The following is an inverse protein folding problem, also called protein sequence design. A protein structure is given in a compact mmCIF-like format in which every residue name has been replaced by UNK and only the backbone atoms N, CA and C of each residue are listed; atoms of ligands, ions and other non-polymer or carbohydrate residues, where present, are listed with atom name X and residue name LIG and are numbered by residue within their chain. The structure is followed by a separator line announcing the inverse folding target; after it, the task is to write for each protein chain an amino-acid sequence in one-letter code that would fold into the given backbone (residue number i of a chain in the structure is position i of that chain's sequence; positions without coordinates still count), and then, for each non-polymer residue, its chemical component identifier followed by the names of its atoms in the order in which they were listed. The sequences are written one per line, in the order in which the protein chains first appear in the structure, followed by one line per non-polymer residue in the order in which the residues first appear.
data_IF_807845238367
#
_entry.id   IF_807845238367
#
_cell.length_a   1.000
_cell.length_b   1.000
_cell.length_c   1.000
_cell.angle_alpha   90.00
_cell.angle_beta   90.00
_cell.angle_gamma   90.00
#
_symmetry.space_group_name_H-M   'P 1'
#
loop_
_entity.id
_entity.type
_entity.pdbx_description
1 polymer ?
#
# COMPACT_ATOMS: atom_id res chain seq x y z
N UNK A 1 -7.31 19.45 5.49
CA UNK A 1 -8.09 19.02 4.61
C UNK A 1 -9.56 18.49 5.18
N UNK A 2 -10.34 18.28 4.68
CA UNK A 2 -11.65 17.84 4.98
C UNK A 2 -12.25 15.94 5.00
N UNK A 3 -10.89 15.22 4.72
CA UNK A 3 -10.63 13.89 4.28
C UNK A 3 -10.51 13.24 5.40
N UNK A 4 -10.59 12.04 5.60
CA UNK A 4 -10.07 11.33 6.62
C UNK A 4 -8.62 10.46 6.06
N UNK A 5 -8.07 10.51 6.83
CA UNK A 5 -6.14 10.30 6.92
C UNK A 5 -5.80 8.92 7.58
N UNK A 6 -5.44 8.17 6.61
CA UNK A 6 -3.82 7.26 7.49
C UNK A 6 -2.50 7.49 8.10
N UNK A 7 -2.45 7.38 9.29
CA UNK A 7 -1.32 7.66 9.39
C UNK A 7 -0.56 6.46 9.48
N UNK A 8 0.61 6.43 8.42
CA UNK A 8 1.50 5.06 8.13
C UNK A 8 2.71 5.50 8.36
N UNK A 9 3.44 4.51 9.28
CA UNK A 9 4.71 4.95 9.53
C UNK A 9 5.97 3.79 8.92
N UNK A 10 6.68 3.56 7.83
CA UNK A 10 7.88 2.72 7.73
C UNK A 10 8.62 2.58 8.69
N UNK A 11 9.14 1.42 9.03
CA UNK A 11 10.38 1.86 10.52
C UNK A 11 11.73 1.33 9.70
N UNK A 12 11.34 0.68 8.42
CA UNK A 12 12.57 0.21 7.83
C UNK A 12 13.08 -1.05 8.88
N UNK A 13 12.51 -1.92 9.33
CA UNK A 13 13.10 -3.18 10.32
C UNK A 13 11.33 -4.03 10.95
N UNK A 14 11.43 -4.87 10.47
CA UNK A 14 11.01 -6.08 11.02
C UNK A 14 10.77 -6.72 12.75
N UNK A 15 11.68 -5.68 13.27
CA UNK A 15 11.54 -5.94 14.67
C UNK A 15 10.29 -5.70 15.40
N UNK A 16 9.80 -6.59 16.15
CA UNK A 16 8.57 -6.46 17.00
C UNK A 16 8.62 -5.78 17.97
N UNK A 17 9.41 -5.54 18.71
CA UNK A 17 9.53 -4.30 19.69
C UNK A 17 9.64 -2.62 18.93
N UNK A 18 10.24 -2.71 18.25
CA UNK A 18 10.20 -1.43 17.66
C UNK A 18 8.86 -0.85 17.16
N UNK A 19 8.22 -1.70 16.59
CA UNK A 19 6.79 -1.96 16.10
C UNK A 19 5.78 -1.81 16.91
N UNK A 20 5.79 -2.57 17.99
CA UNK A 20 4.92 -2.26 19.48
C UNK A 20 5.01 -1.12 19.98
N UNK A 21 6.42 0.45 20.16
CA UNK A 21 6.22 1.27 20.33
C UNK A 21 5.87 1.85 19.41
N UNK A 22 5.96 1.97 17.93
CA UNK A 22 5.74 3.40 17.23
C UNK A 22 3.68 3.01 17.56
N UNK A 23 3.19 1.78 16.99
CA UNK A 23 1.91 2.00 17.23
C UNK A 23 1.50 2.27 18.38
N UNK A 24 1.86 2.50 19.62
CA UNK A 24 1.53 2.83 20.95
C UNK A 24 1.64 4.23 20.28
N UNK A 25 2.77 4.71 20.43
CA UNK A 25 3.28 6.34 20.37
C UNK A 25 2.15 6.59 19.09
N UNK A 26 1.46 6.06 17.79
CA UNK A 26 0.56 6.65 17.47
C UNK A 26 -0.50 6.37 18.16
N UNK A 27 -0.76 5.38 18.29
CA UNK A 27 -2.38 5.47 19.16
C UNK A 27 -2.59 6.59 20.57
N UNK A 28 -1.32 6.68 21.00
CA UNK A 28 -1.39 7.84 22.19
C UNK A 28 -1.41 9.36 21.47
N UNK A 29 -1.03 9.53 20.45
CA UNK A 29 -1.21 10.57 19.95
C UNK A 29 -2.66 10.87 19.49
N UNK A 30 -3.18 9.57 18.91
CA UNK A 30 -4.58 9.49 17.70
C UNK A 30 -5.68 9.92 19.24
N UNK A 31 -5.15 8.76 20.26
CA UNK A 31 -6.41 9.36 21.34
C UNK A 31 -6.43 11.01 22.62
N UNK A 32 -5.08 10.94 22.29
CA UNK A 32 -4.96 12.41 23.26
C UNK A 32 -5.23 13.69 22.30
N UNK A 33 -5.34 14.02 21.21
CA UNK A 33 -5.87 14.56 19.94
C UNK A 33 -6.97 14.62 19.22
N UNK A 34 -7.72 13.69 19.74
CA UNK A 34 -8.96 12.95 19.21
C UNK A 34 -8.98 12.71 17.63
N UNK A 35 -7.74 12.28 17.12
CA UNK A 35 -7.86 12.56 15.64
C UNK A 35 -8.08 11.14 14.78
N UNK A 36 -9.70 11.88 14.02
CA UNK A 36 -10.07 11.15 13.13
C UNK A 36 -9.62 10.01 12.32
N UNK A 37 -8.62 9.27 12.17
CA UNK A 37 -7.68 8.44 11.86
C UNK A 37 -7.31 6.78 12.59
N UNK A 38 -6.59 6.03 11.50
CA UNK A 38 -6.16 4.92 11.44
C UNK A 38 -4.78 5.00 11.68
N UNK A 39 -4.02 3.82 12.24
CA UNK A 39 -2.69 3.99 12.39
C UNK A 39 -2.40 2.66 11.10
N UNK A 40 -0.80 2.89 10.82
CA UNK A 40 -0.78 1.18 10.44
C UNK A 40 1.29 1.68 10.41
N UNK A 41 1.79 -0.01 11.13
CA UNK A 41 3.12 0.30 10.73
C UNK A 41 3.37 -0.16 9.72
N UNK A 42 3.76 0.11 8.47
CA UNK A 42 4.10 -0.61 6.75
C UNK A 42 5.39 -1.81 7.42
N UNK A 43 5.03 -2.31 7.86
CA UNK A 43 5.88 -3.96 8.35
C UNK A 43 4.99 -5.46 7.73
N UNK A 44 5.57 -6.45 7.40
CA UNK A 44 5.06 -7.45 6.96
C UNK A 44 4.19 -8.15 7.97
N UNK A 45 3.08 -8.51 7.60
CA UNK A 45 2.22 -9.03 7.94
C UNK A 45 2.54 -10.35 9.47
N UNK A 46 3.65 -11.09 9.35
CA UNK A 46 3.73 -12.31 10.19
C UNK A 46 4.55 -11.13 11.19
N UNK A 47 5.06 -9.96 11.53
CA UNK A 47 5.28 -8.76 12.57
C UNK A 47 4.43 -8.28 13.18
N UNK A 48 3.25 -7.87 11.96
CA UNK A 48 1.91 -7.74 12.68
C UNK A 48 1.26 -8.52 13.05
N UNK A 49 0.63 -9.47 12.97
CA UNK A 49 0.72 -10.64 14.10
C UNK A 49 1.25 -10.94 15.28
N UNK A 50 2.54 -10.82 15.31
CA UNK A 50 3.43 -10.87 16.57
C UNK A 50 3.07 -9.99 17.46
N UNK A 51 3.19 -8.73 16.65
CA UNK A 51 2.49 -7.22 17.72
C UNK A 51 1.29 -7.12 18.49
N UNK A 52 0.57 -7.64 17.27
CA UNK A 52 -0.82 -7.47 18.14
C UNK A 52 -1.10 -9.14 19.18
N UNK A 53 -0.26 -9.98 19.14
CA UNK A 53 -0.34 -11.18 20.38
C UNK A 53 0.47 -10.70 21.18
N UNK A 54 0.79 -9.44 21.31
CA UNK A 54 1.96 -8.68 22.17
C UNK A 54 0.75 -7.57 23.13
N UNK A 55 -0.79 -7.35 22.48
CA UNK A 55 -1.37 -7.03 22.76
C UNK A 55 -1.36 -5.30 22.04
N UNK A 56 -0.04 -5.06 21.03
CA UNK A 56 -0.44 -3.40 20.37
C UNK A 56 -1.68 -3.13 19.73
N UNK A 57 -1.91 -2.37 19.92
CA UNK A 57 -3.08 -1.81 18.93
C UNK A 57 -2.66 -1.27 17.77
N UNK A 58 -3.37 -2.61 17.13
CA UNK A 58 -3.28 -2.86 15.19
C UNK A 58 -4.59 -2.57 14.81
N UNK A 59 -4.42 -0.86 14.04
CA UNK A 59 -5.64 -0.58 13.33
C UNK A 59 -5.87 -1.04 12.08
N UNK A 60 -4.57 -1.16 11.05
CA UNK A 60 -4.50 -1.89 9.46
C UNK A 60 -3.49 -2.61 9.74
N UNK A 61 -3.12 -3.83 9.10
CA UNK A 61 -2.66 -4.85 8.57
C UNK A 61 -2.19 -4.13 7.04
N UNK A 62 -0.66 -3.76 7.12
CA UNK A 62 -0.18 -3.45 5.42
C UNK A 62 0.55 -5.20 4.73
N UNK A 63 0.34 -5.24 3.93
CA UNK A 63 1.30 -5.93 2.89
C UNK A 63 1.20 -5.66 2.08
N UNK A 64 2.52 -6.15 0.75
CA UNK A 64 2.92 -5.70 -0.31
C UNK A 64 2.56 -7.01 -1.25
N UNK A 65 2.01 -6.62 -2.29
CA UNK A 65 1.57 -8.26 -2.68
C UNK A 65 1.37 -7.97 -4.58
N UNK A 66 1.63 -8.96 -5.23
CA UNK A 66 2.16 -9.01 -6.46
C UNK A 66 1.16 -10.50 -7.26
N UNK A 67 1.52 -9.87 -8.81
CA UNK A 67 0.72 -10.97 -9.71
C UNK A 67 0.84 -12.06 -10.06
N UNK A 68 2.54 -12.67 -9.34
CA UNK A 68 2.10 -14.40 -9.34
C UNK A 68 2.87 -14.52 -7.79
N UNK A 69 2.74 -15.99 -7.84
CA UNK A 69 3.41 -16.87 -6.77
C UNK A 69 4.92 -16.40 -6.53
N UNK A 70 5.60 -16.46 -7.78
CA UNK A 70 7.14 -16.03 -7.37
C UNK A 70 7.18 -14.76 -6.92
N UNK A 71 6.58 -13.24 -6.85
CA UNK A 71 6.66 -12.48 -6.64
C UNK A 71 6.23 -12.29 -4.98
N UNK A 72 4.83 -12.68 -4.72
CA UNK A 72 4.39 -13.30 -3.17
C UNK A 72 5.44 -13.84 -2.71
N UNK A 73 6.19 -15.35 -3.06
CA UNK A 73 7.13 -15.65 -2.22
C UNK A 73 8.74 -14.52 -2.06
N UNK A 74 8.88 -14.11 -2.85
CA UNK A 74 9.79 -12.93 -2.43
C UNK A 74 9.74 -11.86 -1.31
N UNK A 75 8.03 -11.55 -1.28
CA UNK A 75 7.62 -10.76 -0.24
C UNK A 75 7.28 -11.90 1.15
N UNK A 76 7.41 -13.34 1.21
CA UNK A 76 7.60 -13.94 2.02
C UNK A 76 5.76 -14.55 2.12
N UNK A 77 5.07 -14.20 1.62
CA UNK A 77 3.42 -14.07 1.66
C UNK A 77 2.92 -15.10 0.46
N UNK A 78 1.77 -16.13 1.14
CA UNK A 78 0.62 -16.78 0.31
C UNK A 78 -0.53 -15.83 0.90
N UNK A 79 -1.39 -16.84 0.30
CA UNK A 79 -3.05 -16.67 0.38
C UNK A 79 -3.34 -17.09 2.42
N UNK A 80 -2.90 -18.22 2.61
CA UNK A 80 -2.88 -18.55 4.52
C UNK A 80 -2.07 -17.89 5.09
N UNK A 81 -0.79 -17.11 4.84
CA UNK A 81 -0.40 -16.04 5.77
C UNK A 81 -1.43 -14.74 5.16
N UNK A 82 -1.93 -14.22 4.22
CA UNK A 82 -2.47 -13.59 4.45
C UNK A 82 -4.33 -12.89 4.91
N UNK A 83 -4.71 -14.34 4.87
CA UNK A 83 -5.66 -15.15 5.91
C UNK A 83 -5.65 -14.75 7.10
N UNK A 84 -4.48 -15.52 8.08
CA UNK A 84 -4.15 -15.43 8.82
C UNK A 84 -4.32 -14.04 9.87
N UNK A 85 -3.84 -13.05 8.54
CA UNK A 85 -3.25 -11.85 9.31
C UNK A 85 -4.67 -10.73 9.30
N UNK A 86 -5.37 -11.39 8.51
CA UNK A 86 -6.46 -10.91 8.23
C UNK A 86 -7.87 -10.70 9.37
N UNK A 87 -7.55 -12.22 9.65
CA UNK A 87 -8.46 -12.78 11.20
C UNK A 87 -7.28 -12.03 12.22
N UNK A 88 -6.31 -12.14 11.99
CA UNK A 88 -5.92 -11.30 13.47
C UNK A 88 -5.99 -10.31 13.60
N UNK A 89 -6.33 -9.14 12.48
CA UNK A 89 -6.83 -7.87 12.23
C UNK A 89 -8.16 -7.68 12.63
N UNK A 90 -9.06 -8.26 12.10
CA UNK A 90 -10.52 -8.09 12.34
C UNK A 90 -10.79 -8.34 14.17
N UNK A 91 -10.00 -9.82 14.37
CA UNK A 91 -10.38 -10.47 16.06
C UNK A 91 -9.98 -8.80 17.27
N UNK A 92 -9.40 -7.70 16.63
CA UNK A 92 -9.12 -6.58 17.53
C UNK A 92 -10.19 -5.37 17.38
N UNK A 93 -11.23 -5.58 16.30
CA UNK A 93 -12.19 -4.64 16.27
C UNK A 93 -11.84 -3.04 16.32
N UNK A 94 -10.71 -2.95 15.98
CA UNK A 94 -10.34 -1.60 16.41
C UNK A 94 -10.56 -0.65 14.63
N UNK A 95 -11.02 -1.57 13.57
CA UNK A 95 -11.56 -0.69 12.25
C UNK A 95 -12.24 0.57 12.77
N UNK A 96 -12.30 1.64 12.17
CA UNK A 96 -12.82 2.93 12.31
C UNK A 96 -14.00 3.08 11.00
N UNK A 97 -13.89 2.52 10.11
CA UNK A 97 -14.67 1.88 9.01
C UNK A 97 -14.72 0.98 8.57
N UNK A 98 -15.87 0.31 9.40
CA UNK A 98 -15.95 -1.29 9.52
C UNK A 98 -14.76 -2.07 9.50
N UNK A 99 -14.80 -3.41 8.91
CA UNK A 99 -14.30 -4.31 9.46
C UNK A 99 -13.15 -4.74 7.88
N UNK A 100 -12.59 -3.37 7.55
CA UNK A 100 -11.99 -3.29 6.56
C UNK A 100 -10.35 -3.23 7.06
N UNK A 101 -9.38 -3.89 7.33
CA UNK A 101 -8.18 -3.76 7.75
C UNK A 101 -7.34 -4.44 7.43
N UNK A 102 -7.71 -4.47 5.66
CA UNK A 102 -5.81 -4.66 5.26
C UNK A 102 -5.79 -3.46 4.88
N UNK A 103 -4.35 -3.02 4.46
CA UNK A 103 -4.14 -1.83 3.48
C UNK A 103 -3.10 -2.97 2.52
N UNK A 104 -3.32 -3.23 1.19
CA UNK A 104 -2.57 -3.72 0.16
C UNK A 104 -1.16 -2.58 -0.33
N UNK A 105 -0.49 -2.28 -0.98
CA UNK A 105 0.89 -1.99 -1.43
C UNK A 105 0.60 -3.09 -2.90
N UNK A 106 1.05 -2.17 -4.09
CA UNK A 106 1.41 -3.28 -5.66
C UNK A 106 2.18 -2.12 -5.98
N UNK A 107 2.21 -2.31 -7.54
CA UNK A 107 2.43 -1.61 -8.62
C UNK A 107 2.83 -1.72 -9.50
N UNK A 108 3.00 -1.11 -10.68
CA UNK A 108 4.02 -1.52 -12.00
C UNK A 108 5.00 -1.09 -11.72
N UNK A 109 5.21 -0.13 -11.68
CA UNK A 109 7.24 0.21 -10.78
C UNK A 109 7.98 -0.89 -9.96
N UNK A 110 7.10 -1.79 -9.19
CA UNK A 110 8.05 -2.78 -8.49
C UNK A 110 9.10 -3.41 -8.79
N UNK A 111 10.39 -3.27 -8.99
CA UNK A 111 11.18 -4.03 -8.56
C UNK A 111 11.13 -5.56 -8.37
N UNK A 112 10.27 -5.67 -7.25
CA UNK A 112 10.25 -7.22 -6.80
C UNK A 112 9.92 -8.29 -8.05
N UNK A 113 8.84 -7.61 -9.07
CA UNK A 113 8.28 -8.45 -9.73
C UNK A 113 9.41 -8.56 -11.14
N UNK A 114 10.76 -8.02 -10.85
CA UNK A 114 11.10 -8.28 -12.15
C UNK A 114 11.78 -9.19 -12.22
N UNK A 115 11.70 -9.88 -13.09
CA UNK A 115 12.24 -11.90 -13.49
C UNK A 115 10.95 -12.60 -12.64
N UNK A 116 10.35 -12.03 -12.38
CA UNK A 116 8.98 -13.05 -11.63
C UNK A 116 7.59 -13.27 -12.17
N UNK A 117 7.83 -12.39 -13.28
CA UNK A 117 5.98 -11.99 -14.23
C UNK A 117 6.09 -13.52 -15.16
N UNK A 118 7.15 -13.98 -15.52
CA UNK A 118 6.51 -15.53 -16.46
C UNK A 118 6.67 -14.70 -17.99
N UNK A 119 6.65 -13.67 -18.11
CA UNK A 119 6.54 -13.39 -19.71
C UNK A 119 5.05 -12.52 -19.60
N UNK A 120 4.16 -12.45 -18.24
CA UNK A 120 3.31 -11.63 -18.31
C UNK A 120 3.42 -10.05 -18.91
N UNK A 121 2.87 -9.44 -18.59
CA UNK A 121 2.57 -8.03 -18.93
C UNK A 121 2.33 -7.34 -17.19
N UNK A 122 3.01 -5.82 -17.11
CA UNK A 122 2.17 -5.37 -15.63
C UNK A 122 1.41 -4.95 -15.40
N UNK A 123 0.00 -4.58 -16.47
CA UNK A 123 -1.50 -4.51 -16.44
C UNK A 123 -1.67 -6.26 -16.09
N UNK A 124 -1.53 -7.27 -16.73
CA UNK A 124 -2.06 -8.60 -16.13
C UNK A 124 -1.34 -8.52 -14.72
N UNK A 125 -0.13 -8.48 -14.73
CA UNK A 125 0.89 -8.80 -13.10
C UNK A 125 -0.57 -7.79 -11.87
N UNK A 126 -0.80 -6.37 -12.55
CA UNK A 126 -1.64 -6.13 -11.35
C UNK A 126 -2.76 -6.17 -11.22
N UNK A 127 -3.80 -6.21 -12.00
CA UNK A 127 -5.00 -7.21 -11.97
C UNK A 127 -5.09 -8.51 -11.61
N UNK A 128 -4.20 -9.57 -11.54
CA UNK A 128 -3.98 -10.32 -10.92
C UNK A 128 -3.84 -9.87 -9.49
N UNK A 129 -2.79 -9.44 -9.69
CA UNK A 129 -2.93 -8.71 -7.18
C UNK A 129 -4.25 -8.18 -7.02
N UNK A 130 -4.90 -7.43 -7.63
CA UNK A 130 -6.04 -6.68 -7.14
C UNK A 130 -6.98 -7.78 -6.99
N UNK A 131 -7.24 -9.19 -7.76
CA UNK A 131 -8.26 -10.05 -7.53
C UNK A 131 -7.54 -10.56 -6.20
N UNK A 132 -6.17 -10.51 -5.59
CA UNK A 132 -5.65 -11.24 -4.32
C UNK A 132 -6.36 -10.41 -3.66
N UNK A 133 -6.10 -9.12 -3.51
CA UNK A 133 -6.54 -7.79 -2.75
C UNK A 133 -7.92 -7.71 -2.12
N UNK A 134 -8.98 -8.37 -3.35
CA UNK A 134 -10.53 -7.89 -3.65
C UNK A 134 -10.70 -9.51 -2.50
N UNK A 135 -9.84 -10.12 -2.47
CA UNK A 135 -10.50 -11.29 -1.57
C UNK A 135 -10.71 -10.83 -0.30
N UNK A 136 -10.38 -9.92 0.31
CA UNK A 136 -9.91 -9.01 1.87
C UNK A 136 -10.33 -8.43 2.45
N UNK A 137 -11.03 -7.71 1.17
CA UNK A 137 -12.15 -6.47 1.16
C UNK A 137 -11.09 -5.18 1.86
N UNK A 138 -10.41 -4.91 1.33
CA UNK A 138 -8.99 -4.06 1.60
C UNK A 138 -9.86 -2.73 2.30
N UNK A 139 -9.37 -1.79 3.07
CA UNK A 139 -9.25 -0.61 2.99
C UNK A 139 -8.90 0.73 2.23
N UNK A 140 -7.44 0.10 2.06
CA UNK A 140 -6.73 0.74 1.09
C UNK A 140 -5.95 -0.44 0.22
N UNK A 141 -6.11 -0.10 -1.57
CA UNK A 141 -5.17 -0.50 -2.37
C UNK A 141 -4.38 0.26 -2.80
N UNK A 142 -3.17 0.14 -2.40
CA UNK A 142 -2.12 2.02 -3.28
C UNK A 142 -1.44 1.04 -4.27
N UNK A 143 -1.13 1.86 -5.52
CA UNK A 143 0.06 1.54 -6.42
C UNK A 143 1.09 2.15 -6.49
N UNK A 144 2.06 1.55 -6.42
CA UNK A 144 3.27 2.78 -6.28
C UNK A 144 4.35 2.51 -7.50
N UNK A 145 3.94 3.60 -8.38
CA UNK A 145 4.26 3.57 -10.10
C UNK A 145 5.75 3.97 -10.24
N UNK A 146 6.36 5.06 -9.36
CA UNK A 146 7.60 5.62 -9.57
C UNK A 146 9.10 4.84 -8.51
N UNK A 147 8.49 3.83 -7.79
CA UNK A 147 9.56 3.63 -6.72
C UNK A 147 10.01 2.08 -7.12
N UNK A 148 11.10 2.29 -6.77
CA UNK A 148 12.34 1.17 -7.07
C UNK A 148 12.10 0.22 -8.02
N UNK A 149 12.42 0.63 -9.37
CA UNK A 149 12.24 -0.16 -10.08
C UNK A 149 12.87 0.71 -12.17
N UNK A 150 14.18 0.33 -11.41
CA UNK A 150 14.88 0.91 -12.86
C UNK A 150 14.37 -0.18 -14.17
N UNK A 151 14.04 -0.84 -14.36
CA UNK A 151 13.55 -1.95 -15.05
C UNK A 151 12.48 -2.09 -16.10
N UNK A 152 11.62 -1.24 -15.12
CA UNK A 152 10.16 -1.23 -15.98
C UNK A 152 9.68 0.20 -16.18
N UNK A 153 9.87 1.37 -15.53
CA UNK A 153 9.20 2.43 -15.96
C UNK A 153 10.21 3.64 -15.78
N UNK A 154 10.58 3.86 -17.02
CA UNK A 154 12.21 4.92 -17.06
C UNK A 154 11.89 6.31 -17.17
N UNK A 155 9.89 6.76 -17.42
CA UNK A 155 9.86 8.22 -17.77
C UNK A 155 9.06 8.42 -17.44
N UNK A 156 8.79 9.92 -17.21
CA UNK A 156 7.15 10.82 -16.70
C UNK A 156 5.85 10.03 -17.48
N UNK A 157 5.84 9.96 -18.41
CA UNK A 157 4.94 9.67 -19.11
C UNK A 157 4.64 7.88 -19.06
N UNK A 158 5.88 6.99 -18.96
CA UNK A 158 5.24 5.72 -18.32
C UNK A 158 4.80 5.66 -17.11
N UNK A 159 5.19 6.71 -16.26
CA UNK A 159 5.16 6.43 -14.87
C UNK A 159 3.54 7.02 -14.42
N UNK A 160 3.26 7.96 -15.56
CA UNK A 160 1.93 8.71 -15.33
C UNK A 160 0.88 7.64 -16.11
N UNK A 161 0.66 7.05 -16.85
CA UNK A 161 0.32 5.96 -17.56
C UNK A 161 0.15 4.56 -16.55
N UNK A 162 1.04 4.17 -16.38
CA UNK A 162 1.39 3.26 -15.25
C UNK A 162 -0.12 3.66 -13.48
N UNK A 163 -0.38 4.54 -13.27
CA UNK A 163 -0.99 5.36 -12.68
C UNK A 163 -2.54 5.36 -12.72
N UNK A 164 -2.71 5.76 -14.12
CA UNK A 164 -3.80 5.82 -14.62
C UNK A 164 -4.11 4.05 -15.02
N UNK A 165 -3.33 3.52 -15.86
CA UNK A 165 -4.13 2.11 -15.60
C UNK A 165 -4.22 1.21 -14.28
N UNK A 166 -3.74 1.66 -13.73
CA UNK A 166 -3.68 0.51 -12.37
C UNK A 166 -4.87 0.87 -11.49
N UNK A 167 -5.33 2.33 -11.41
CA UNK A 167 -6.41 3.21 -11.17
C UNK A 167 -7.32 2.22 -11.50
N UNK A 168 -7.52 2.89 -13.11
CA UNK A 168 -8.91 2.27 -13.44
C UNK A 168 -8.99 0.62 -13.61
N UNK A 169 -7.72 -0.26 -13.81
CA UNK A 169 -8.32 -1.30 -13.34
C UNK A 169 -8.57 -1.95 -12.10
N UNK A 170 -8.42 -1.23 -11.20
CA UNK A 170 -8.43 -1.11 -9.55
C UNK A 170 -10.02 -0.95 -9.42
N UNK A 171 -10.41 0.46 -9.95
CA UNK A 171 -11.67 0.98 -10.35
C UNK A 171 -12.85 0.13 -10.61
N UNK A 172 -12.09 -0.62 -11.68
CA UNK A 172 -13.55 -1.66 -12.48
C UNK A 172 -13.56 -3.03 -11.84
N UNK A 173 -12.45 -3.65 -10.65
CA UNK A 173 -12.76 -4.41 -9.62
C UNK A 173 -13.13 -4.11 -8.59
N UNK A 174 -13.76 -2.59 -8.09
CA UNK A 174 -14.23 -2.27 -6.62
C UNK A 174 -13.67 -2.15 -5.78
N UNK A 175 -12.02 -1.67 -6.01
CA UNK A 175 -11.44 -1.80 -4.84
C UNK A 175 -11.04 0.07 -4.93
N UNK A 176 -11.12 0.38 -3.73
CA UNK A 176 -10.50 1.49 -2.97
C UNK A 176 -8.96 1.79 -3.28
N UNK A 177 -8.77 2.13 -4.38
CA UNK A 177 -7.71 2.66 -5.06
C UNK A 177 -7.00 3.96 -4.65
N UNK A 178 -5.63 3.75 -4.72
CA UNK A 178 -5.01 5.18 -4.06
C UNK A 178 -3.34 4.80 -5.03
N UNK A 179 -2.86 5.99 -5.10
CA UNK A 179 -1.49 6.18 -5.77
C UNK A 179 -0.08 7.08 -4.91
N UNK A 180 0.81 6.03 -4.91
CA UNK A 180 1.83 7.04 -4.45
C UNK A 180 2.62 7.07 -5.41
N UNK A 181 2.41 8.27 -5.61
CA UNK A 181 2.28 10.06 -7.03
C UNK A 181 4.24 10.09 -6.63
N UNK A 182 5.17 9.16 -6.59
CA UNK A 182 6.49 9.36 -6.82
C UNK A 182 7.46 9.05 -7.71
N UNK A 183 8.75 9.61 -7.56
CA UNK A 183 9.54 8.97 -9.06
C UNK A 183 11.21 8.82 -8.22
N UNK A 184 12.01 7.74 -8.98
CA UNK A 184 12.93 7.73 -7.95
C UNK A 184 14.49 8.29 -9.26
N UNK A 185 15.44 8.41 -8.75
CA UNK A 185 16.73 9.33 -9.58
C UNK A 185 16.80 8.01 -10.59
N UNK A 186 16.23 7.49 -10.82
CA UNK A 186 16.77 6.51 -12.49
C UNK A 186 16.05 6.86 -13.29
N UNK A 187 14.72 7.71 -12.94
CA UNK A 187 13.33 8.10 -13.85
C UNK A 187 13.65 9.39 -14.65
N UNK A 188 13.63 9.51 -16.29
CA UNK A 188 13.36 10.62 -16.77
C UNK A 188 11.98 11.17 -16.39
N UNK A 189 12.03 11.64 -15.09
CA UNK A 189 10.48 12.27 -14.95
C UNK A 189 11.15 13.16 -13.65
N UNK A 190 10.53 14.85 -13.75
CA UNK A 190 10.44 15.71 -12.56
C UNK A 190 9.24 15.96 -11.58
N UNK A 191 9.11 17.00 -10.90
CA UNK A 191 7.98 17.58 -10.36
C UNK A 191 6.87 17.67 -11.41
N UNK A 192 6.95 18.55 -12.24
CA UNK A 192 6.20 18.53 -13.25
C UNK A 192 5.21 17.20 -13.48
N UNK A 193 5.45 15.93 -13.90
CA UNK A 193 5.30 15.02 -14.15
C UNK A 193 4.24 14.51 -13.00
N UNK A 194 4.95 14.36 -11.95
CA UNK A 194 4.29 13.94 -10.75
C UNK A 194 2.73 14.76 -10.11
N UNK A 195 3.02 16.06 -10.52
CA UNK A 195 2.03 17.38 -10.10
C UNK A 195 0.83 16.80 -11.33
N UNK A 196 1.27 16.75 -12.69
CA UNK A 196 0.41 16.10 -13.42
C UNK A 196 -0.54 15.09 -13.59
N UNK A 197 0.23 13.77 -12.93
CA UNK A 197 -0.44 12.66 -12.53
C UNK A 197 -1.35 12.88 -11.45
N UNK A 198 -1.13 13.67 -10.22
CA UNK A 198 -2.01 13.79 -9.19
C UNK A 198 -3.14 14.26 -9.50
N UNK A 199 -3.28 15.72 -10.77
CA UNK A 199 -4.04 16.13 -11.31
C UNK A 199 -4.96 15.35 -12.01
N UNK A 200 -4.48 14.46 -12.44
CA UNK A 200 -5.28 13.45 -13.47
C UNK A 200 -5.73 12.49 -12.58
N UNK A 201 -5.40 11.67 -11.13
CA UNK A 201 -5.71 11.26 -11.01
C UNK A 201 -7.17 11.58 -9.89
N UNK A 202 -6.79 12.89 -9.41
CA UNK A 202 -7.78 13.74 -8.83
C UNK A 202 -8.97 14.04 -9.65
N UNK A 203 -8.88 13.93 -11.17
CA UNK A 203 -10.29 14.50 -11.68
C UNK A 203 -10.82 12.78 -12.66
N UNK A 204 -10.02 11.53 -12.31
CA UNK A 204 -10.31 10.58 -12.57
C UNK A 204 -10.69 9.87 -11.27
N UNK A 205 -11.07 10.31 -9.92
CA UNK A 205 -11.41 9.90 -8.70
C UNK A 205 -10.63 8.78 -7.93
N UNK A 206 -9.76 9.10 -7.57
CA UNK A 206 -8.92 8.42 -6.80
C UNK A 206 -9.07 8.60 -5.72
N UNK A 207 -9.03 7.35 -4.55
CA UNK A 207 -9.61 7.13 -3.35
C UNK A 207 -8.49 8.24 -2.44
N UNK A 208 -7.65 8.05 -2.55
CA UNK A 208 -6.33 8.70 -1.66
C UNK A 208 -5.25 8.66 -2.30
N UNK A 209 -4.23 9.79 -2.09
CA UNK A 209 -2.84 10.23 -2.52
C UNK A 209 -1.66 9.00 -1.02
N UNK A 210 -0.93 8.65 -1.35
CA UNK A 210 -0.10 8.35 -0.65
C UNK A 210 0.99 9.24 -0.61
N UNK A 211 1.16 10.02 0.52
CA UNK A 211 2.60 11.07 0.75
C UNK A 211 3.37 11.07 1.86
N UNK A 212 5.17 11.52 1.43
CA UNK A 212 6.35 11.59 2.67
C UNK A 212 6.36 13.16 2.94
N UNK A 213 6.19 13.25 4.12
CA UNK A 213 5.95 15.04 4.24
C UNK A 213 7.32 15.28 4.25
N UNK A 214 7.36 16.57 3.58
CA UNK A 214 8.99 17.11 3.25
C UNK A 214 9.82 16.35 1.70
N UNK A 215 9.17 15.33 1.04
CA UNK A 215 9.42 14.39 -0.08
C UNK A 215 9.00 14.58 -1.09
N UNK A 216 7.78 14.73 -0.95
CA UNK A 216 6.82 14.75 -2.33
C UNK A 216 5.83 15.86 -1.72
N UNK A 217 6.32 17.06 -2.68
CA UNK A 217 5.24 18.22 -2.42
C UNK A 217 4.01 18.46 -3.25
#
# INVERSE_FOLDING_TARGET
GNGDAVIGINPATDNVEQTIKLLKLMDDVIQKYEIPTQSCVLTHVTNTIKTKEKGAPVDLVFQSIGGTQATNSSFGVDLKILKEAHEAGLSLNRGTVGNNVMYFETGQGSSLSANANFGLDKQTCEARAYAVAKKFDPLLVNTVVGFIGPEYLFDGKEITRAGLEDHFCGKLLGLPMGCDICYTNHADADQNDMDNLLTLLGVAGCNFIMGIPGSDD
#
